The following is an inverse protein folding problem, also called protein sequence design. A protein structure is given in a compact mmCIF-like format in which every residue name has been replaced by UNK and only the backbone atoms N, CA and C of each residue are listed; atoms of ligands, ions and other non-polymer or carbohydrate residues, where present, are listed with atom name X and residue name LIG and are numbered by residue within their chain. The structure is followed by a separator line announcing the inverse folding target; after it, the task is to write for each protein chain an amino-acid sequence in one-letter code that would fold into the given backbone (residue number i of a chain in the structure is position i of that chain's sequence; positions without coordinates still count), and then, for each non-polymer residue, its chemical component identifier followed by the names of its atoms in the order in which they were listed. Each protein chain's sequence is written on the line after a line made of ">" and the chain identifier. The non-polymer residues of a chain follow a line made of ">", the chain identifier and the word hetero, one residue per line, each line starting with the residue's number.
data_IF_330958367821
#
_entry.id   IF_330958367821
#
_cell.length_a   1.000
_cell.length_b   1.000
_cell.length_c   1.000
_cell.angle_alpha   90.00
_cell.angle_beta   90.00
_cell.angle_gamma   90.00
#
_symmetry.space_group_name_H-M   'P 1'
#
loop_
_entity.id
_entity.type
_entity.pdbx_description
1 polymer ?
#
# COMPACT_ATOMS: atom_id res chain seq x y z
N UNK A 1 -26.64 -3.14 -5.60
CA UNK A 1 -26.08 -5.03 -5.27
C UNK A 1 -24.66 -4.78 -6.07
N UNK A 2 -23.86 -5.29 -5.66
CA UNK A 2 -22.66 -5.44 -6.88
C UNK A 2 -23.05 -6.76 -7.31
N UNK A 3 -22.26 -7.60 -8.14
CA UNK A 3 -22.89 -8.61 -8.51
C UNK A 3 -21.89 -9.61 -8.11
N UNK A 4 -22.40 -10.72 -7.83
CA UNK A 4 -21.28 -12.16 -7.13
C UNK A 4 -20.31 -12.04 -7.70
N UNK A 5 -19.85 -11.94 -9.30
CA UNK A 5 -18.18 -12.09 -9.67
C UNK A 5 -17.48 -11.01 -9.25
N UNK A 6 -18.38 -9.81 -9.06
CA UNK A 6 -17.38 -8.41 -8.75
C UNK A 6 -16.74 -8.67 -6.91
N UNK A 7 -17.97 -8.99 -6.28
CA UNK A 7 -17.44 -9.79 -4.85
C UNK A 7 -16.50 -10.70 -4.93
N UNK A 8 -16.47 -11.60 -5.50
CA UNK A 8 -15.38 -12.54 -5.89
C UNK A 8 -14.38 -12.09 -6.02
N UNK A 9 -14.02 -11.01 -7.41
CA UNK A 9 -13.24 -10.47 -8.02
C UNK A 9 -12.28 -9.53 -6.64
N UNK A 10 -12.82 -9.18 -6.05
CA UNK A 10 -12.74 -8.48 -4.92
C UNK A 10 -11.69 -8.87 -3.84
N UNK A 11 -12.69 -9.75 -3.86
CA UNK A 11 -12.02 -10.68 -2.48
C UNK A 11 -10.98 -11.42 -3.16
N UNK A 12 -10.72 -12.18 -4.09
CA UNK A 12 -9.59 -12.80 -5.12
C UNK A 12 -8.11 -11.35 -5.05
N UNK A 13 -8.82 -10.36 -5.39
CA UNK A 13 -7.54 -9.32 -5.21
C UNK A 13 -7.17 -9.05 -4.23
N UNK A 14 -8.16 -8.94 -3.31
CA UNK A 14 -7.54 -8.69 -1.90
C UNK A 14 -6.45 -10.21 -1.19
N UNK A 15 -7.15 -11.56 -1.88
CA UNK A 15 -6.25 -12.49 -1.05
C UNK A 15 -4.60 -12.02 -1.64
N UNK A 16 -4.89 -11.98 -3.17
CA UNK A 16 -3.42 -11.77 -3.81
C UNK A 16 -2.86 -10.64 -3.51
N UNK A 17 -2.94 -9.70 -3.10
CA UNK A 17 -2.61 -8.51 -2.17
C UNK A 17 -1.35 -8.94 -1.11
N UNK A 18 -2.22 -9.41 0.08
CA UNK A 18 -1.63 -9.98 0.65
C UNK A 18 -0.35 -10.89 0.78
N UNK A 19 -1.12 -12.25 -0.03
CA UNK A 19 0.49 -13.13 -0.57
C UNK A 19 1.21 -12.75 -0.88
N UNK A 20 1.21 -11.77 -2.19
CA UNK A 20 2.40 -10.83 -2.37
C UNK A 20 2.94 -9.87 -1.14
N UNK A 21 1.91 -9.33 -0.35
CA UNK A 21 2.60 -8.67 0.36
C UNK A 21 3.30 -9.10 1.85
N UNK A 22 2.90 -10.68 2.15
CA UNK A 22 3.68 -11.26 2.80
C UNK A 22 5.08 -11.89 2.59
N UNK A 23 4.89 -12.00 0.86
CA UNK A 23 6.09 -12.65 0.64
C UNK A 23 7.31 -11.10 0.11
N UNK A 24 6.97 -10.06 -0.01
CA UNK A 24 7.38 -8.68 -0.06
C UNK A 24 8.14 -8.84 1.43
N UNK A 25 7.55 -8.78 2.38
CA UNK A 25 7.86 -8.83 3.65
C UNK A 25 8.52 -10.25 4.18
N UNK A 26 8.38 -11.33 3.71
CA UNK A 26 9.33 -12.19 3.67
C UNK A 26 10.77 -12.11 2.65
N UNK A 27 11.41 -11.12 2.24
CA UNK A 27 11.97 -11.30 1.06
C UNK A 27 12.30 -12.57 -0.20
N UNK A 28 10.87 -12.90 -0.25
CA UNK A 28 10.76 -14.14 -1.07
C UNK A 28 11.06 -15.43 -0.88
N UNK A 29 11.01 -15.37 0.75
CA UNK A 29 11.25 -16.82 1.41
C UNK A 29 9.87 -16.94 1.83
N UNK A 30 9.98 -18.70 1.23
CA UNK A 30 8.20 -19.11 1.27
C UNK A 30 8.59 -19.88 2.92
N UNK A 31 10.08 -19.99 3.39
CA UNK A 31 9.64 -20.33 4.90
C UNK A 31 9.21 -19.75 5.83
N UNK A 32 9.72 -18.34 5.56
CA UNK A 32 9.89 -16.87 6.43
C UNK A 32 8.04 -16.78 6.27
N UNK A 33 7.87 -16.95 4.83
CA UNK A 33 6.12 -16.45 4.81
C UNK A 33 5.13 -17.25 5.44
N UNK A 34 5.35 -18.49 5.22
CA UNK A 34 4.45 -19.58 6.05
C UNK A 34 4.38 -19.32 7.52
N UNK A 35 5.77 -18.89 8.09
CA UNK A 35 5.79 -18.64 9.36
C UNK A 35 4.81 -17.51 10.29
N UNK A 36 5.27 -16.33 8.98
CA UNK A 36 4.20 -15.13 9.30
C UNK A 36 2.98 -15.59 8.48
N UNK A 37 2.48 -16.20 8.13
CA UNK A 37 1.26 -15.98 7.78
C UNK A 37 0.17 -17.05 8.94
N UNK A 38 1.44 -18.10 10.05
CA UNK A 38 0.51 -18.22 11.13
C UNK A 38 0.01 -17.40 12.28
N UNK A 39 0.97 -16.13 12.11
CA UNK A 39 1.15 -14.98 13.35
C UNK A 39 0.16 -14.08 12.82
N UNK A 40 0.19 -13.88 11.43
CA UNK A 40 -0.66 -12.69 11.03
C UNK A 40 -2.19 -13.08 10.72
N UNK A 41 -2.96 -11.88 11.53
CA UNK A 41 -4.19 -12.28 11.66
C UNK A 41 -4.87 -11.66 10.17
N UNK A 42 -5.42 -12.20 9.03
CA UNK A 42 -5.79 -12.01 8.16
C UNK A 42 -7.01 -11.38 8.25
N UNK A 43 -7.98 -11.47 9.65
CA UNK A 43 -9.26 -10.54 9.15
C UNK A 43 -9.10 -9.23 9.07
N UNK A 44 -8.19 -8.52 9.43
CA UNK A 44 -7.44 -6.98 9.05
C UNK A 44 -7.20 -6.61 7.82
N UNK A 45 -7.57 -7.12 6.93
CA UNK A 45 -7.25 -6.71 5.14
C UNK A 45 -6.76 -5.13 4.96
N UNK A 46 -7.84 -4.44 5.61
CA UNK A 46 -8.00 -3.06 5.66
C UNK A 46 -6.93 -2.88 6.08
N UNK A 47 -6.47 -2.82 7.74
CA UNK A 47 -5.52 -2.20 7.73
C UNK A 47 -4.12 -2.64 7.56
N UNK A 48 -4.21 -4.27 7.19
CA UNK A 48 -3.04 -4.38 6.09
C UNK A 48 -2.50 -3.40 4.96
N UNK A 49 -4.00 -3.41 4.28
CA UNK A 49 -3.70 -1.86 2.82
C UNK A 49 -2.82 -0.60 3.15
N UNK A 50 -3.75 -0.28 4.30
CA UNK A 50 -3.57 1.10 5.10
C UNK A 50 -2.17 0.79 5.65
N UNK A 51 -1.68 0.04 6.26
CA UNK A 51 -0.48 -0.10 6.98
C UNK A 51 1.24 -0.12 5.55
N UNK A 52 0.10 -0.31 4.60
CA UNK A 52 1.03 -0.45 3.29
C UNK A 52 1.05 0.98 2.77
N UNK A 53 -0.02 1.66 2.35
CA UNK A 53 0.18 2.78 1.89
C UNK A 53 0.90 3.77 2.86
N UNK A 54 0.72 3.52 4.19
CA UNK A 54 1.60 4.82 5.13
C UNK A 54 3.06 4.04 5.30
N UNK A 55 3.33 2.93 5.22
CA UNK A 55 4.76 2.73 5.30
C UNK A 55 5.33 2.65 4.10
N UNK A 56 4.64 2.95 2.93
CA UNK A 56 5.03 2.83 1.55
C UNK A 56 5.27 3.93 1.31
N UNK A 57 5.70 5.28 1.66
CA UNK A 57 5.02 6.83 1.89
C UNK A 57 5.27 7.05 0.22
N UNK A 58 6.99 6.71 -0.63
CA UNK A 58 7.42 7.34 -1.77
C UNK A 58 6.98 6.55 -2.77
N UNK A 59 6.57 5.28 -2.64
CA UNK A 59 6.01 4.66 -3.64
C UNK A 59 4.64 4.62 -4.00
N UNK A 60 3.71 4.53 -2.87
CA UNK A 60 1.98 5.14 -2.51
C UNK A 60 2.11 6.61 -3.50
N UNK A 61 3.32 7.76 -3.18
CA UNK A 61 3.01 9.27 -3.71
C UNK A 61 3.40 9.01 -5.24
N UNK A 62 4.41 8.31 -5.75
CA UNK A 62 3.94 7.49 -7.29
C UNK A 62 2.94 7.03 -7.74
N UNK A 63 2.35 5.74 -7.31
CA UNK A 63 1.67 5.64 -8.09
C UNK A 63 0.42 6.22 -7.64
N UNK A 64 -0.18 6.87 -6.71
CA UNK A 64 -0.84 8.08 -6.40
C UNK A 64 -0.84 9.35 -7.60
N UNK A 65 0.52 9.91 -8.09
CA UNK A 65 0.63 10.59 -8.90
C UNK A 65 0.70 9.93 -10.14
N UNK A 66 0.30 8.58 -10.89
CA UNK A 66 -0.11 8.14 -11.48
C UNK A 66 -1.24 7.87 -11.76
N UNK A 67 -1.85 7.20 -10.63
CA UNK A 67 -3.31 7.11 -11.44
C UNK A 67 -4.70 8.17 -11.06
N UNK A 68 -4.28 9.06 -10.24
CA UNK A 68 -5.10 10.20 -9.92
C UNK A 68 -5.58 10.81 -10.98
N UNK A 69 -4.28 11.25 -11.81
CA UNK A 69 -4.78 12.18 -13.30
C UNK A 69 -5.43 11.40 -14.51
N UNK A 70 -5.20 9.93 -14.34
CA UNK A 70 -6.46 8.94 -15.45
C UNK A 70 -7.75 9.53 -14.83
N UNK A 71 -7.65 9.24 -13.09
CA UNK A 71 -9.03 8.86 -12.54
C UNK A 71 -9.52 11.02 -12.24
N UNK A 72 -9.18 11.54 -12.51
CA UNK A 72 -9.61 13.08 -12.73
C UNK A 72 -9.93 13.00 -14.46
N UNK A 73 -8.96 12.47 -15.17
CA UNK A 73 -9.56 12.93 -16.95
C UNK A 73 -10.91 11.83 -17.37
N UNK A 74 -10.88 10.79 -16.62
CA UNK A 74 -11.72 10.04 -16.41
C UNK A 74 -13.32 10.51 -16.07
N UNK A 75 -13.01 10.95 -14.89
CA UNK A 75 -14.33 11.57 -14.22
C UNK A 75 -14.59 13.09 -14.83
N UNK A 76 -13.77 14.14 -15.12
CA UNK A 76 -14.54 15.02 -16.28
C UNK A 76 -15.17 14.62 -17.32
N UNK A 77 -14.49 13.55 -18.38
CA UNK A 77 -15.63 13.07 -18.81
C UNK A 77 -16.51 12.35 -18.93
N UNK A 78 -16.47 12.16 -17.80
CA UNK A 78 -18.36 11.39 -17.30
C UNK A 78 -18.83 12.37 -17.19
N UNK A 79 -18.75 13.57 -16.19
CA UNK A 79 -19.18 14.60 -16.09
C UNK A 79 -20.13 15.37 -17.35
N UNK A 80 -18.91 15.78 -18.08
CA UNK A 80 -18.78 16.59 -19.48
C UNK A 80 -19.88 15.11 -20.40
N UNK A 81 -19.86 14.60 -20.45
CA UNK A 81 -21.24 13.45 -20.80
C UNK A 81 -22.71 13.52 -19.67
N UNK A 82 -22.63 14.26 -18.89
CA UNK A 82 -24.15 14.05 -17.94
C UNK A 82 -24.25 13.27 -17.27
N UNK A 83 -23.20 11.92 -17.11
CA UNK A 83 -23.31 11.01 -16.10
C UNK A 83 -22.50 11.23 -15.02
N UNK A 84 -22.97 12.77 -14.34
CA UNK A 84 -22.45 12.65 -12.77
C UNK A 84 -22.93 11.31 -11.61
N UNK A 85 -21.77 10.90 -11.26
CA UNK A 85 -21.94 10.28 -9.84
C UNK A 85 -21.06 10.30 -8.33
N UNK A 86 -22.14 10.29 -7.65
CA UNK A 86 -21.73 11.37 -6.77
C UNK A 86 -20.39 10.40 -6.07
N UNK A 87 -20.61 9.50 -5.51
CA UNK A 87 -19.49 8.16 -5.10
C UNK A 87 -18.24 8.49 -6.14
N UNK A 88 -18.07 8.73 -7.35
CA UNK A 88 -16.78 8.75 -7.86
C UNK A 88 -16.33 9.97 -7.75
N UNK A 89 -17.10 11.32 -7.34
CA UNK A 89 -16.66 12.70 -6.62
C UNK A 89 -15.69 12.53 -5.54
N UNK A 90 -16.37 11.99 -4.62
CA UNK A 90 -16.08 11.59 -2.83
C UNK A 90 -14.78 10.81 -3.45
N UNK A 91 -14.90 9.94 -3.81
CA UNK A 91 -13.49 9.12 -3.94
C UNK A 91 -12.73 9.66 -4.94
N UNK A 92 -12.87 10.89 -5.74
CA UNK A 92 -11.70 11.04 -6.61
C UNK A 92 -11.06 12.42 -5.17
N UNK A 93 -11.71 13.04 -4.14
CA UNK A 93 -11.99 14.19 -3.40
C UNK A 93 -11.19 13.34 -2.31
N UNK A 94 -11.30 11.62 -2.04
CA UNK A 94 -10.36 11.27 -1.17
C UNK A 94 -8.78 10.95 -1.30
N UNK A 95 -8.79 10.44 -2.78
CA UNK A 95 -7.64 10.48 -3.58
C UNK A 95 -6.73 11.67 -3.82
N UNK A 96 -7.56 12.90 -4.17
CA UNK A 96 -6.51 13.98 -3.78
C UNK A 96 -6.15 14.35 -2.83
N UNK A 97 -7.08 13.96 -1.49
CA UNK A 97 -6.37 14.35 0.03
C UNK A 97 -5.08 13.80 0.33
N UNK A 98 -5.23 12.24 -0.16
CA UNK A 98 -4.28 11.11 0.33
C UNK A 98 -2.66 12.14 -0.32
N UNK A 99 -2.75 12.10 -1.38
CA UNK A 99 -1.75 12.70 -2.24
C UNK A 99 -1.44 14.12 -1.72
N UNK A 100 -2.62 15.52 -1.50
CA UNK A 100 -2.01 16.42 -0.75
C UNK A 100 -0.98 15.87 0.97
N UNK A 101 -1.69 14.85 1.38
CA UNK A 101 -1.21 14.73 2.44
C UNK A 101 0.14 14.21 2.44
N UNK A 102 0.52 13.07 1.61
CA UNK A 102 1.74 12.76 1.13
C UNK A 102 2.58 13.60 0.58
N UNK A 103 2.31 14.84 -0.30
CA UNK A 103 3.52 15.69 -0.46
C UNK A 103 3.61 16.52 0.24
N UNK A 104 2.66 16.57 1.22
CA UNK A 104 2.72 17.70 2.33
C UNK A 104 4.34 17.01 3.37
N UNK A 105 3.70 15.40 3.68
CA UNK A 105 4.65 14.55 4.39
C UNK A 105 6.08 14.31 3.90
N UNK A 106 6.09 14.61 2.69
CA UNK A 106 7.35 13.39 2.04
C UNK A 106 8.13 14.49 1.57
N UNK A 107 7.67 15.58 1.22
CA UNK A 107 8.25 16.68 0.80
C UNK A 107 9.25 16.38 -0.66
N UNK A 108 8.63 15.23 -1.22
CA UNK A 108 9.03 14.59 -2.65
C UNK A 108 9.02 15.17 -3.68
N UNK A 109 9.80 16.05 -4.18
CA UNK A 109 10.04 17.19 -5.24
C UNK A 109 9.82 16.01 -6.46
N UNK A 110 10.59 14.81 -6.52
CA UNK A 110 10.09 13.47 -7.86
C UNK A 110 8.77 12.88 -7.61
N UNK A 111 8.22 13.00 -7.27
CA UNK A 111 6.70 12.44 -7.04
C UNK A 111 5.96 13.93 -7.50
N UNK A 112 6.03 14.93 -7.49
CA UNK A 112 5.54 16.53 -7.71
C UNK A 112 5.73 15.98 -9.33
N UNK A 113 6.75 16.34 -9.41
CA UNK A 113 7.35 16.43 -11.26
C UNK A 113 6.74 14.58 -12.11
N UNK A 114 7.02 13.48 -11.82
CA UNK A 114 5.45 12.65 -12.46
C UNK A 114 4.60 12.88 -12.11
N UNK A 115 3.98 13.03 -11.08
CA UNK A 115 2.25 13.59 -11.46
C UNK A 115 1.98 14.79 -12.01
N UNK A 116 3.22 15.67 -12.37
CA UNK A 116 3.05 16.62 -13.18
C UNK A 116 2.78 16.35 -14.55
N UNK A 117 4.11 15.74 -14.95
CA UNK A 117 3.79 14.67 -16.27
C UNK A 117 2.97 14.07 -16.95
N UNK A 118 2.78 13.60 -15.69
CA UNK A 118 1.34 12.28 -16.22
C UNK A 118 0.10 13.27 -16.42
N UNK A 119 -0.20 13.81 -15.59
CA UNK A 119 -1.12 14.80 -15.60
C UNK A 119 -1.00 15.17 -16.84
N UNK A 120 0.03 16.76 -17.24
CA UNK A 120 -0.27 16.70 -18.82
C UNK A 120 -0.20 16.57 -19.72
N UNK A 121 0.19 14.97 -19.57
CA UNK A 121 0.52 14.23 -20.91
C UNK A 121 -1.30 13.56 -21.25
N UNK A 122 -1.83 13.20 -20.25
CA UNK A 122 -2.84 13.05 -20.11
C UNK A 122 -4.10 14.04 -20.79
N UNK A 123 -3.93 15.29 -19.91
CA UNK A 123 -4.44 16.39 -20.58
C UNK A 123 -4.09 16.45 -21.94
N UNK A 124 -3.28 16.46 -22.30
CA UNK A 124 -2.89 17.09 -23.90
C UNK A 124 -3.31 15.96 -24.86
N UNK A 125 -3.18 14.61 -24.45
CA UNK A 125 -4.05 13.51 -25.00
C UNK A 125 -5.51 13.48 -25.24
N UNK A 126 -6.06 13.97 -24.17
CA UNK A 126 -7.42 14.08 -24.20
C UNK A 126 -7.80 15.19 -24.77
N UNK A 127 -7.08 16.51 -25.04
CA UNK A 127 -7.30 17.56 -25.88
C UNK A 127 -7.25 17.77 -27.02
N UNK A 128 -6.39 16.86 -27.44
CA UNK A 128 -5.48 16.94 -28.86
C UNK A 128 -6.15 15.40 -29.31
N UNK A 129 -7.21 15.86 -30.64
CA UNK A 129 -8.00 14.26 -31.35
C UNK A 129 -7.27 13.66 -32.14
N UNK A 130 -5.67 13.28 -31.60
CA UNK A 130 -4.82 12.79 -32.31
C UNK A 130 -4.97 11.07 -32.11
N UNK A 131 -4.05 10.14 -32.76
CA UNK A 131 -4.05 8.61 -32.08
C UNK A 131 -3.98 7.98 -31.32
N UNK A 132 -3.53 8.99 -30.16
CA UNK A 132 -3.45 8.32 -28.56
C UNK A 132 -4.85 8.14 -27.94
N UNK A 133 -5.89 8.76 -28.34
CA UNK A 133 -7.34 8.64 -27.60
C UNK A 133 -7.97 7.26 -27.77
N UNK A 134 -7.91 6.40 -28.96
CA UNK A 134 -8.35 5.18 -28.56
C UNK A 134 -7.61 4.49 -27.57
N UNK A 135 -6.70 4.54 -27.67
CA UNK A 135 -6.05 4.03 -26.04
C UNK A 135 -5.85 3.92 -24.89
N UNK A 136 -6.61 5.58 -24.74
CA UNK A 136 -6.97 6.66 -23.43
C UNK A 136 -8.16 5.59 -23.03
N UNK A 137 -8.92 5.80 -23.94
CA UNK A 137 -10.59 4.67 -23.92
C UNK A 137 -10.62 3.48 -23.29
N UNK A 138 -9.70 3.07 -24.25
CA UNK A 138 -8.99 1.39 -23.43
C UNK A 138 -8.68 1.15 -22.19
N UNK A 139 -7.67 2.32 -21.57
CA UNK A 139 -7.33 2.78 -20.40
C UNK A 139 -8.12 2.80 -19.29
N UNK A 140 -9.62 3.85 -19.79
CA UNK A 140 -10.04 4.10 -18.82
C UNK A 140 -11.38 2.85 -18.99
N UNK A 141 -11.48 2.04 -20.00
CA UNK A 141 -12.88 1.02 -19.85
C UNK A 141 -12.14 0.13 -19.18
N UNK A 142 -9.95 -0.23 -18.78
CA UNK A 142 -9.77 -1.26 -17.93
C UNK A 142 -9.09 -0.23 -16.44
N UNK A 143 -9.71 0.86 -15.85
CA UNK A 143 -9.21 1.70 -14.72
C UNK A 143 -9.25 0.45 -13.96
N UNK A 144 -10.16 -0.33 -13.40
CA UNK A 144 -10.17 -0.99 -12.30
C UNK A 144 -8.80 -1.85 -12.14
N UNK A 145 -8.82 -2.89 -13.99
CA UNK A 145 -7.40 -3.47 -13.42
C UNK A 145 -6.27 -3.02 -13.37
N UNK A 146 -6.23 -1.47 -14.16
CA UNK A 146 -4.54 -0.43 -13.42
C UNK A 146 -4.97 -0.27 -12.42
N UNK A 147 -5.70 0.33 -11.69
CA UNK A 147 -5.86 0.43 -10.00
C UNK A 147 -5.46 -0.94 -9.30
N UNK A 148 -5.91 -1.92 -9.70
CA UNK A 148 -6.04 -3.54 -8.96
C UNK A 148 -4.24 -3.86 -9.20
N UNK A 149 -3.93 -3.62 -10.73
CA UNK A 149 -2.37 -3.86 -10.60
C UNK A 149 -1.38 -3.05 -10.00
N UNK A 150 -1.86 -1.92 -9.62
CA UNK A 150 -0.97 -1.10 -9.23
C UNK A 150 -1.31 -1.09 -7.88
N UNK A 151 -2.28 -1.63 -7.49
CA UNK A 151 -2.22 -2.01 -5.89
C UNK A 151 -1.21 -3.05 -5.27
N UNK A 152 -1.54 -4.05 -6.30
CA UNK A 152 -0.85 -5.51 -6.37
C UNK A 152 0.47 -4.98 -6.48
N UNK A 153 1.40 -4.23 -7.34
CA UNK A 153 2.60 -3.85 -7.65
C UNK A 153 3.15 -3.06 -6.07
N UNK A 154 2.13 -2.19 -5.66
CA UNK A 154 2.58 -1.91 -4.31
C UNK A 154 2.79 -2.74 -3.21
N UNK A 155 1.84 -3.51 -2.87
CA UNK A 155 1.91 -4.90 -2.26
C UNK A 155 3.32 -5.39 -1.76
N UNK A 156 3.75 -6.55 -3.50
CA UNK A 156 4.56 -6.85 -3.79
C UNK A 156 6.30 -5.84 -3.73
N UNK A 157 5.99 -5.00 -4.14
CA UNK A 157 7.42 -4.37 -4.11
C UNK A 157 7.65 -3.22 -2.66
N UNK A 158 7.11 -3.45 -1.93
CA UNK A 158 7.22 -2.68 -0.35
C UNK A 158 7.57 -4.07 0.51
N UNK A 159 8.78 -3.62 0.80
CA UNK A 159 9.55 -4.49 1.77
C UNK A 159 9.56 -3.82 3.15
N UNK A 160 8.78 -2.94 3.27
CA UNK A 160 8.65 -2.21 4.38
C UNK A 160 7.80 -2.61 5.40
N UNK A 161 8.44 -3.08 6.48
CA UNK A 161 6.95 -3.99 7.40
C UNK A 161 5.97 -3.07 8.01
N UNK A 162 4.99 -3.31 7.80
CA UNK A 162 3.68 -2.61 8.43
C UNK A 162 3.57 -2.27 10.31
N UNK A 163 3.91 -2.54 10.94
CA UNK A 163 4.81 -2.61 12.07
C UNK A 163 5.86 -1.57 12.38
N UNK A 164 5.57 -1.06 13.52
CA UNK A 164 6.84 0.08 13.75
C UNK A 164 8.17 -1.07 14.23
N UNK A 165 9.33 -0.68 14.09
CA UNK A 165 10.61 -1.44 14.57
C UNK A 165 10.86 -0.45 15.87
N UNK A 166 10.57 -2.15 17.00
CA UNK A 166 11.14 -1.61 17.99
C UNK A 166 12.51 -2.35 18.65
N UNK A 167 12.82 -1.29 19.56
CA UNK A 167 14.12 -1.71 20.16
C UNK A 167 13.91 -2.56 21.72
N UNK A 168 13.78 -3.97 21.58
CA UNK A 168 13.79 -4.51 22.73
C UNK A 168 14.88 -4.86 23.58
N UNK A 169 14.87 -4.47 25.10
CA UNK A 169 15.60 -4.50 25.80
C UNK A 169 15.38 -6.05 26.39
N UNK A 170 16.44 -7.35 26.83
CA UNK A 170 15.78 -8.03 27.24
C UNK A 170 17.05 -8.25 28.76
N UNK A 171 16.34 -9.00 29.92
CA UNK A 171 16.51 -8.95 31.41
C UNK A 171 18.28 -9.19 31.20
N UNK A 172 18.65 -10.27 30.28
CA UNK A 172 20.31 -10.55 29.97
C UNK A 172 21.42 -9.24 29.55
N UNK A 173 20.87 -8.26 29.25
CA UNK A 173 21.30 -6.93 29.01
C UNK A 173 21.44 -7.00 27.24
N UNK A 174 20.84 -7.64 26.78
CA UNK A 174 20.86 -8.36 25.16
C UNK A 174 19.89 -6.92 24.76
N UNK A 175 20.27 -6.30 23.31
CA UNK A 175 19.09 -5.68 22.85
C UNK A 175 19.20 -6.11 21.48
N UNK A 176 17.49 -6.61 21.14
CA UNK A 176 17.22 -7.09 20.05
C UNK A 176 16.63 -5.51 19.01
N UNK A 177 17.08 -5.85 17.84
CA UNK A 177 15.88 -4.63 16.77
C UNK A 177 15.20 -5.51 16.22
N UNK A 178 14.07 -5.35 16.00
CA UNK A 178 12.99 -6.07 15.37
C UNK A 178 11.54 -5.33 14.62
N UNK A 179 11.06 -5.91 14.31
CA UNK A 179 9.19 -5.73 14.13
C UNK A 179 8.80 -6.45 15.39
N UNK A 180 8.14 -6.09 15.93
CA UNK A 180 7.22 -7.08 16.97
C UNK A 180 5.69 -7.66 16.39
N UNK A 181 5.91 -8.47 15.75
CA UNK A 181 4.76 -9.13 14.90
C UNK A 181 3.66 -9.48 15.51
N UNK A 182 3.68 -10.11 16.95
CA UNK A 182 2.74 -10.81 17.49
C UNK A 182 2.88 -10.49 19.22
N UNK A 183 2.13 -10.05 19.95
CA UNK A 183 2.16 -10.19 21.36
C UNK A 183 1.12 -11.30 21.95
N UNK A 184 1.49 -11.65 22.50
CA UNK A 184 0.74 -13.18 23.45
C UNK A 184 1.49 -13.80 24.48
N UNK A 185 0.59 -13.26 25.33
CA UNK A 185 0.75 -14.22 26.67
C UNK A 185 1.06 -15.46 26.94
N UNK A 186 2.14 -16.43 26.62
CA UNK A 186 3.37 -15.84 27.53
C UNK A 186 5.03 -15.12 26.39
N UNK A 187 4.61 -15.00 25.28
CA UNK A 187 5.25 -14.63 24.30
C UNK A 187 5.55 -13.90 23.83
N UNK A 188 6.85 -13.22 22.71
CA UNK A 188 6.21 -11.92 21.87
C UNK A 188 7.05 -12.77 20.18
N UNK A 189 6.33 -12.13 19.15
CA UNK A 189 7.28 -12.94 18.09
C UNK A 189 8.06 -11.50 17.67
N UNK A 190 9.44 -11.57 17.43
CA UNK A 190 10.05 -10.47 16.79
C UNK A 190 10.49 -11.09 15.29
N UNK A 191 10.87 -10.44 14.18
CA UNK A 191 11.05 -10.17 13.60
C UNK A 191 11.88 -9.54 13.20
N UNK A 192 13.47 -10.64 13.30
CA UNK A 192 14.91 -9.27 13.19
C UNK A 192 15.23 -8.25 12.19
N UNK A 193 15.44 -7.23 12.38
CA UNK A 193 15.79 -6.43 11.54
C UNK A 193 17.21 -7.32 10.00
N UNK A 194 18.07 -7.58 10.81
CA UNK A 194 18.83 -8.18 9.84
C UNK A 194 18.23 -9.78 10.06
N UNK A 195 18.61 -10.21 8.38
CA UNK A 195 17.75 -11.58 8.34
C UNK A 195 16.45 -12.01 8.44
N UNK A 196 15.84 -11.18 8.76
CA UNK A 196 14.10 -11.09 8.72
C UNK A 196 14.29 -12.92 8.95
N UNK A 197 14.49 -13.07 10.52
CA UNK A 197 14.50 -14.06 11.09
C UNK A 197 13.44 -14.37 12.41
N UNK A 198 12.26 -15.22 12.42
CA UNK A 198 11.42 -14.78 13.49
C UNK A 198 12.24 -15.43 14.92
N UNK A 199 11.90 -14.41 15.69
CA UNK A 199 13.19 -15.01 17.43
C UNK A 199 11.39 -15.05 18.00
N UNK A 200 11.70 -15.70 18.58
CA UNK A 200 9.98 -15.68 19.80
C UNK A 200 10.91 -15.46 21.19
N UNK A 201 10.50 -14.46 21.52
CA UNK A 201 11.07 -13.93 22.96
C UNK A 201 9.82 -13.93 24.19
N UNK A 202 10.24 -14.61 25.82
CA UNK A 202 9.20 -14.53 26.65
C UNK A 202 9.10 -13.27 26.95
N UNK A 203 7.84 -12.80 27.56
CA UNK A 203 7.17 -11.48 27.50
C UNK A 203 7.60 -11.20 28.70
N UNK A 204 7.88 -12.33 29.58
CA UNK A 204 9.01 -12.07 31.36
C UNK A 204 10.13 -11.53 30.72
N UNK A 205 10.97 -11.87 29.90
CA UNK A 205 12.09 -11.41 29.81
C UNK A 205 12.68 -9.89 29.14
N UNK A 206 11.57 -9.20 28.73
CA UNK A 206 11.25 -8.18 28.22
C UNK A 206 11.40 -6.93 29.24
N UNK A 207 12.17 -6.01 29.32
CA UNK A 207 12.91 -5.23 30.18
C UNK A 207 11.85 -3.53 29.50
N UNK A 208 12.16 -3.42 28.62
CA UNK A 208 11.68 -2.47 27.66
C UNK A 208 11.58 -2.60 26.21
N UNK A 209 10.62 -1.23 25.92
CA UNK A 209 10.69 -1.45 24.31
C UNK A 209 10.18 -0.41 24.19
N UNK A 210 11.12 0.49 23.13
CA UNK A 210 11.12 2.16 22.61
C UNK A 210 11.06 1.60 21.26
N UNK A 211 10.45 2.68 20.35
CA UNK A 211 10.89 3.18 19.09
C UNK A 211 11.90 3.46 18.57
N UNK A 212 12.68 2.41 17.50
CA UNK A 212 13.76 2.99 16.95
C UNK A 212 14.12 4.57 16.59
N UNK A 213 13.09 5.02 17.10
CA UNK A 213 13.05 6.17 16.30
C UNK A 213 13.23 7.45 17.50
N UNK A 214 12.63 7.41 18.81
CA UNK A 214 12.86 7.78 19.77
C UNK A 214 14.21 7.78 20.44
N UNK A 215 15.03 8.86 20.41
CA UNK A 215 16.15 8.64 21.39
C UNK A 215 16.59 8.70 22.56
#
# INVERSE_FOLDING_TARGET
>A
MASKTEVNAVALGGMLFLVLRLLAVAHYDWHVAFSLAESVNFDDVIGVVVGTLLGAGTLTGVVLAMVLPLAVARHVHHVVRGEWRPHQTVFLAVLVGVLVAALITLRSWPGLVVALVVSTSVFTVMWRRGPLRPYLSKIFAHMGVVIGLAFLGLGGLTDTVWVPEQRIGLRDGTTITGYVMEVQSPYTEVLTEEGRDIRIVMSGEVVSRTDADDP
#
